data_IF_204326702933
#
_entry.id   IF_204326702933
#
_cell.length_a   1.000
_cell.length_b   1.000
_cell.length_c   1.000
_cell.angle_alpha   90.00
_cell.angle_beta   90.00
_cell.angle_gamma   90.00
#
_symmetry.space_group_name_H-M   'P 1'
#
loop_
_entity.id
_entity.type
_entity.pdbx_description
1 polymer ?
#
# COMPACT_ATOMS: atom_id res chain seq x y z
N UNK A 1 -1.44 34.38 -8.48
CA UNK A 1 -1.55 34.92 -9.99
C UNK A 1 -1.98 33.60 -10.20
N UNK A 2 -2.49 33.90 -11.82
CA UNK A 2 -2.69 32.89 -13.09
C UNK A 2 -2.36 32.76 -14.07
N UNK A 3 -2.55 31.73 -14.60
CA UNK A 3 -2.38 31.38 -16.41
C UNK A 3 -2.67 32.62 -16.93
N UNK A 4 -1.75 33.24 -17.79
CA UNK A 4 -1.78 33.89 -18.88
C UNK A 4 -0.70 34.11 -20.07
N UNK A 5 -1.70 34.55 -21.18
CA UNK A 5 -1.17 34.70 -22.39
C UNK A 5 -0.38 35.52 -22.31
N UNK A 6 1.28 35.79 -23.09
CA UNK A 6 2.15 36.86 -23.07
C UNK A 6 1.64 38.10 -23.87
N UNK A 7 1.79 39.21 -23.43
CA UNK A 7 1.05 40.30 -23.72
C UNK A 7 -0.41 40.28 -24.48
N UNK A 8 -1.42 39.15 -24.28
CA UNK A 8 -2.48 39.02 -24.75
C UNK A 8 -2.79 38.75 -25.82
N UNK A 9 -1.50 38.37 -26.84
CA UNK A 9 -1.59 37.47 -28.26
C UNK A 9 -2.21 36.43 -28.28
N UNK A 10 -2.32 37.03 -29.86
CA UNK A 10 -3.24 35.50 -30.39
C UNK A 10 -2.50 34.62 -31.73
N UNK A 11 -1.45 34.91 -31.38
CA UNK A 11 -0.58 34.05 -32.56
C UNK A 11 0.03 33.08 -32.12
N UNK A 12 0.06 32.29 -32.96
CA UNK A 12 0.66 30.50 -32.87
C UNK A 12 1.82 30.95 -32.11
N UNK A 13 2.39 29.91 -31.20
CA UNK A 13 3.36 30.27 -30.74
C UNK A 13 3.96 30.74 -29.64
N UNK A 14 3.07 31.71 -29.07
CA UNK A 14 2.95 32.61 -28.57
C UNK A 14 2.96 31.87 -26.48
N UNK A 15 3.89 32.50 -25.91
CA UNK A 15 4.17 31.98 -24.99
C UNK A 15 3.68 32.03 -23.52
N UNK A 16 3.58 30.88 -22.95
CA UNK A 16 2.23 31.18 -21.71
C UNK A 16 3.33 32.05 -20.33
N UNK A 17 2.64 32.78 -19.54
CA UNK A 17 3.16 33.18 -17.81
C UNK A 17 2.39 32.86 -17.05
N UNK A 18 2.95 33.44 -15.78
CA UNK A 18 1.90 33.71 -14.89
C UNK A 18 2.22 35.05 -14.22
N UNK A 19 0.67 35.37 -14.40
CA UNK A 19 0.27 36.99 -14.33
C UNK A 19 -0.60 37.09 -12.76
N UNK A 20 -0.39 38.44 -12.65
CA UNK A 20 -1.87 39.07 -11.43
C UNK A 20 -2.89 38.74 -12.55
N UNK A 21 -4.29 38.80 -11.94
CA UNK A 21 -4.85 38.24 -12.47
C UNK A 21 -5.82 40.34 -12.66
N UNK A 22 -6.44 39.90 -13.98
CA UNK A 22 -6.49 41.68 -14.61
C UNK A 22 -7.83 41.30 -15.40
N UNK A 23 -8.50 40.18 -15.49
CA UNK A 23 -9.94 40.30 -16.16
C UNK A 23 -9.80 40.05 -17.33
N UNK A 24 -8.26 40.08 -18.24
CA UNK A 24 -8.41 39.67 -19.73
C UNK A 24 -8.26 38.73 -20.40
N UNK A 25 -8.87 38.93 -21.54
CA UNK A 25 -9.94 37.08 -22.45
C UNK A 25 -8.02 36.56 -22.39
N UNK A 26 -6.96 36.97 -22.08
CA UNK A 26 -6.05 36.10 -22.08
C UNK A 26 -5.44 35.51 -20.62
N UNK A 27 -6.20 35.23 -20.04
CA UNK A 27 -6.45 34.86 -18.16
C UNK A 27 -7.55 33.60 -18.16
N UNK A 28 -8.63 33.99 -19.37
CA UNK A 28 -9.57 33.01 -19.03
C UNK A 28 -9.84 31.97 -20.19
N UNK A 29 -9.56 30.49 -19.70
CA UNK A 29 -9.75 29.48 -20.01
C UNK A 29 -10.66 28.10 -20.34
N UNK A 30 -11.24 27.73 -21.12
CA UNK A 30 -12.34 26.72 -21.12
C UNK A 30 -11.60 24.93 -21.46
N UNK A 31 -11.80 24.06 -20.64
CA UNK A 31 -11.43 22.90 -20.56
C UNK A 31 -12.75 21.98 -21.36
N UNK A 32 -12.16 21.64 -22.76
CA UNK A 32 -13.07 20.98 -24.07
C UNK A 32 -12.34 19.64 -23.75
N UNK A 33 -13.58 18.74 -23.59
CA UNK A 33 -13.08 16.90 -23.84
C UNK A 33 -12.41 16.32 -24.86
N UNK A 34 -11.60 15.96 -25.13
CA UNK A 34 -10.81 15.29 -25.99
C UNK A 34 -11.05 13.93 -25.99
N UNK A 35 -12.06 13.53 -25.16
CA UNK A 35 -11.95 11.99 -25.23
C UNK A 35 -10.79 11.04 -23.75
N UNK A 36 -11.66 10.31 -23.30
CA UNK A 36 -10.34 9.25 -22.65
C UNK A 36 -9.91 10.08 -21.17
N UNK A 37 -10.65 11.01 -20.87
CA UNK A 37 -10.25 11.66 -19.58
C UNK A 37 -9.49 12.89 -19.67
N UNK A 38 -8.76 13.33 -20.72
CA UNK A 38 -8.03 14.12 -21.35
C UNK A 38 -8.70 15.58 -21.65
N UNK A 39 -8.28 16.60 -22.02
CA UNK A 39 -9.07 17.90 -22.29
C UNK A 39 -8.14 18.42 -23.17
N UNK A 40 -8.61 18.96 -24.15
CA UNK A 40 -8.17 20.51 -24.70
C UNK A 40 -8.15 21.64 -23.73
N UNK A 41 -7.18 22.49 -23.20
CA UNK A 41 -7.38 23.77 -22.21
C UNK A 41 -6.99 24.54 -23.55
N UNK A 42 -8.42 25.63 -24.00
CA UNK A 42 -8.36 26.49 -24.65
C UNK A 42 -8.84 27.54 -24.27
N UNK A 43 -8.15 28.97 -24.55
CA UNK A 43 -7.92 29.82 -24.43
C UNK A 43 -9.46 30.84 -24.92
N UNK A 44 -9.80 31.61 -24.76
CA UNK A 44 -11.18 32.17 -24.92
C UNK A 44 -10.24 33.18 -25.97
N UNK A 45 -9.05 33.81 -26.31
CA UNK A 45 -8.74 34.16 -27.87
C UNK A 45 -8.73 33.02 -28.45
N UNK A 46 -9.62 31.61 -28.30
CA UNK A 46 -9.54 30.61 -29.56
C UNK A 46 -8.32 29.74 -29.89
N UNK A 47 -7.26 30.07 -29.36
CA UNK A 47 -5.76 28.98 -29.55
C UNK A 47 -6.04 27.87 -28.02
N UNK A 48 -5.33 26.82 -28.20
CA UNK A 48 -5.37 25.31 -27.25
C UNK A 48 -3.73 25.82 -26.34
N UNK A 49 -3.47 25.31 -25.14
CA UNK A 49 -2.33 24.89 -24.75
C UNK A 49 -1.05 23.90 -26.01
N UNK A 50 -0.18 23.99 -25.47
CA UNK A 50 0.16 22.83 -26.69
C UNK A 50 1.67 23.27 -26.13
N UNK A 51 2.73 22.01 -26.21
CA UNK A 51 4.40 22.27 -25.65
C UNK A 51 5.03 22.07 -27.11
N UNK A 52 5.69 23.53 -26.93
CA UNK A 52 6.64 23.66 -28.00
C UNK A 52 7.22 22.62 -28.58
N UNK A 53 7.08 22.85 -29.97
CA UNK A 53 7.28 21.23 -30.84
C UNK A 53 6.73 20.03 -30.68
N UNK A 54 5.82 19.77 -29.88
CA UNK A 54 6.05 18.14 -29.48
C UNK A 54 7.06 17.29 -28.45
N UNK A 55 7.69 17.96 -28.18
CA UNK A 55 8.71 17.65 -26.69
C UNK A 55 8.38 17.42 -25.99
N UNK A 56 7.97 16.26 -25.27
CA UNK A 56 7.57 16.20 -24.19
C UNK A 56 8.76 15.49 -23.09
N UNK A 57 9.45 16.96 -22.72
CA UNK A 57 10.52 16.64 -21.77
C UNK A 57 11.13 17.77 -20.77
N UNK A 58 11.42 17.33 -19.28
CA UNK A 58 11.63 18.51 -18.27
C UNK A 58 11.93 19.89 -19.11
N UNK A 59 11.66 20.91 -18.86
CA UNK A 59 12.12 22.33 -19.34
C UNK A 59 11.36 22.90 -20.63
N UNK A 60 10.75 21.86 -21.47
CA UNK A 60 9.94 22.39 -22.59
C UNK A 60 8.91 23.12 -22.33
N UNK A 61 8.92 24.34 -23.19
CA UNK A 61 8.25 25.74 -22.87
C UNK A 61 7.00 25.23 -23.35
N UNK A 62 5.45 26.08 -22.89
CA UNK A 62 4.54 25.58 -23.06
C UNK A 62 3.52 27.67 -23.75
N UNK A 63 3.26 27.37 -25.00
CA UNK A 63 2.63 27.84 -25.54
C UNK A 63 1.18 28.15 -25.72
N UNK A 64 0.26 28.90 -26.61
CA UNK A 64 -0.93 28.30 -27.22
C UNK A 64 -0.50 27.97 -28.97
N UNK A 65 -1.22 27.51 -29.40
CA UNK A 65 -1.37 27.16 -30.95
C UNK A 65 -2.35 27.07 -31.34
N UNK A 66 -2.65 26.98 -32.31
CA UNK A 66 -3.87 25.91 -32.94
C UNK A 66 -4.12 24.61 -32.83
N UNK A 67 -5.30 24.32 -32.57
CA UNK A 67 -5.70 22.65 -32.21
C UNK A 67 -5.16 21.91 -33.62
N UNK A 68 -4.13 21.23 -33.21
CA UNK A 68 -4.38 19.91 -34.26
C UNK A 68 -4.42 18.55 -33.50
N UNK A 69 -4.64 18.65 -32.52
CA UNK A 69 -5.04 17.32 -32.23
C UNK A 69 -4.32 16.34 -31.75
N UNK A 70 -3.27 16.94 -31.25
CA UNK A 70 -1.82 15.84 -31.69
C UNK A 70 -1.42 15.79 -29.82
N UNK A 71 -1.18 14.62 -29.04
CA UNK A 71 -0.78 14.65 -27.88
C UNK A 71 0.30 15.76 -27.02
N UNK A 72 0.54 16.32 -27.91
CA UNK A 72 1.52 18.28 -27.18
C UNK A 72 0.55 18.89 -26.53
N UNK A 73 -1.11 18.77 -27.02
CA UNK A 73 -2.17 19.67 -26.59
C UNK A 73 -3.15 18.95 -25.95
N UNK A 74 -2.99 17.47 -25.69
CA UNK A 74 -3.80 16.41 -24.40
C UNK A 74 -3.21 16.80 -22.83
N UNK A 75 -4.06 16.86 -22.41
CA UNK A 75 -3.97 17.23 -21.09
C UNK A 75 -4.97 16.42 -19.98
N UNK A 76 -4.54 16.11 -19.43
CA UNK A 76 -4.75 15.23 -18.09
C UNK A 76 -5.22 16.14 -16.84
N UNK A 77 -6.15 16.84 -16.34
CA UNK A 77 -7.02 17.22 -14.93
C UNK A 77 -6.53 16.30 -13.88
N UNK A 78 -5.42 16.49 -13.41
CA UNK A 78 -5.07 15.98 -11.88
C UNK A 78 -5.30 16.98 -10.81
N UNK A 79 -6.91 16.41 -10.34
CA UNK A 79 -7.05 17.15 -9.09
C UNK A 79 -6.46 17.31 -7.98
N UNK A 80 -5.53 16.36 -8.04
CA UNK A 80 -5.37 15.74 -6.76
C UNK A 80 -3.66 16.41 -6.07
N UNK A 81 -2.65 17.32 -7.43
CA UNK A 81 -1.81 17.74 -7.27
C UNK A 81 -1.70 19.21 -6.30
N UNK A 82 -3.19 19.62 -5.59
CA UNK A 82 -3.54 20.90 -4.74
C UNK A 82 -2.92 20.67 -3.56
N UNK A 83 -3.14 19.60 -3.08
CA UNK A 83 -2.64 18.53 -1.86
C UNK A 83 -2.46 17.45 -1.93
N UNK A 84 -0.41 17.67 -1.80
CA UNK A 84 0.45 16.37 -2.00
C UNK A 84 0.50 15.87 -0.64
N UNK A 85 -0.36 16.15 0.10
CA UNK A 85 -0.42 15.69 1.81
C UNK A 85 -1.65 14.43 1.27
N UNK A 86 -2.85 14.44 0.43
CA UNK A 86 -3.56 13.45 0.78
C UNK A 86 -3.80 12.39 -0.17
N UNK A 87 -3.56 11.18 0.25
CA UNK A 87 -3.83 9.86 0.08
C UNK A 87 -5.58 9.59 -0.68
N UNK A 88 -5.02 9.62 -2.01
CA UNK A 88 -6.83 9.63 -2.78
C UNK A 88 -7.23 8.32 -2.33
N UNK A 89 -6.12 7.30 -2.03
CA UNK A 89 -7.11 5.73 -1.62
C UNK A 89 -6.26 5.61 0.06
N UNK A 90 -6.85 5.54 1.08
CA UNK A 90 -6.35 5.48 2.49
C UNK A 90 -5.70 3.76 2.18
N UNK A 91 -5.04 3.83 3.20
CA UNK A 91 -4.37 2.56 3.67
C UNK A 91 -5.80 1.27 4.00
N UNK A 92 -5.16 0.23 3.76
CA UNK A 92 -6.64 -0.52 4.37
C UNK A 92 -6.63 -1.66 3.40
N UNK A 93 -7.26 -2.95 3.56
CA UNK A 93 -7.27 -4.21 2.89
C UNK A 93 -8.72 -3.74 1.79
N UNK A 94 -8.46 -4.09 0.32
CA UNK A 94 -9.21 -4.32 -0.22
C UNK A 94 -9.32 -5.26 -1.47
N UNK A 95 -10.60 -5.42 -2.14
CA UNK A 95 -10.55 -6.32 -3.41
C UNK A 95 -10.49 -5.05 -4.37
N UNK A 96 -9.98 -5.63 -5.66
CA UNK A 96 -9.78 -4.66 -6.80
C UNK A 96 -10.84 -5.50 -8.18
N UNK A 97 -12.13 -4.68 -7.65
CA UNK A 97 -12.62 -5.14 -8.83
C UNK A 97 -13.05 -4.79 -10.18
N UNK A 98 -13.05 -5.24 -11.18
CA UNK A 98 -12.95 -4.61 -12.88
C UNK A 98 -14.28 -4.21 -12.85
N UNK A 99 -13.66 -2.67 -13.42
CA UNK A 99 -15.24 -2.16 -13.93
C UNK A 99 -15.90 -2.15 -15.04
N UNK A 100 -15.27 -3.32 -15.82
CA UNK A 100 -15.78 -4.47 -17.39
C UNK A 100 -17.03 -5.57 -16.99
N UNK A 101 -16.71 -5.98 -15.46
CA UNK A 101 -17.01 -6.89 -14.53
C UNK A 101 -17.01 -7.33 -13.54
N UNK A 102 -17.83 -6.77 -12.63
CA UNK A 102 -17.36 -6.28 -10.66
C UNK A 102 -17.56 -7.53 -10.13
N UNK A 103 -18.21 -8.85 -10.88
CA UNK A 103 -18.05 -9.83 -10.44
C UNK A 103 -16.33 -10.69 -10.63
N UNK A 104 -15.87 -10.24 -11.26
CA UNK A 104 -14.10 -10.43 -11.37
C UNK A 104 -13.33 -9.03 -10.60
N UNK A 105 -12.14 -9.95 -9.12
CA UNK A 105 -11.48 -9.14 -8.70
C UNK A 105 -9.97 -9.61 -9.13
N UNK A 106 -8.94 -8.82 -8.52
CA UNK A 106 -7.47 -9.48 -8.75
C UNK A 106 -7.33 -10.70 -7.71
N UNK A 107 -6.63 -11.43 -8.20
CA UNK A 107 -6.21 -12.68 -7.79
C UNK A 107 -5.39 -13.58 -7.89
N UNK A 108 -4.71 -13.56 -7.14
CA UNK A 108 -3.00 -15.08 -7.31
C UNK A 108 -3.26 -16.03 -7.32
N UNK A 109 -2.95 -16.66 -8.58
CA UNK A 109 -3.12 -17.53 -9.64
C UNK A 109 -2.75 -18.58 -8.49
N UNK A 110 -3.92 -20.19 -8.70
CA UNK A 110 -3.52 -21.00 -7.29
C UNK A 110 -3.70 -20.60 -6.19
N UNK A 111 -3.82 -19.33 -5.44
CA UNK A 111 -3.32 -19.24 -3.83
C UNK A 111 -1.76 -19.69 -4.29
N UNK A 112 -1.71 -18.99 -5.23
CA UNK A 112 0.58 -19.88 -4.60
C UNK A 112 0.99 -18.37 -3.99
N UNK A 113 1.80 -18.77 -2.95
CA UNK A 113 2.82 -18.01 -2.00
C UNK A 113 4.21 -17.49 -2.61
N UNK A 114 4.46 -17.73 -3.74
CA UNK A 114 5.90 -18.11 -4.44
C UNK A 114 6.08 -16.81 -5.26
N UNK A 115 6.92 -16.48 -4.77
CA UNK A 115 7.33 -15.05 -5.95
C UNK A 115 7.70 -15.24 -6.73
N UNK A 116 7.05 -14.32 -7.92
CA UNK A 116 6.57 -14.75 -9.45
C UNK A 116 5.48 -15.25 -9.76
N UNK A 117 4.45 -15.15 -8.93
CA UNK A 117 2.99 -15.94 -9.36
C UNK A 117 2.55 -14.75 -10.15
N UNK A 118 1.38 -15.41 -10.93
CA UNK A 118 0.59 -14.73 -11.91
C UNK A 118 -0.47 -13.92 -10.34
N UNK A 119 -0.85 -12.59 -10.97
CA UNK A 119 -2.24 -12.09 -11.71
C UNK A 119 -2.96 -12.13 -12.30
N UNK A 120 -4.12 -12.71 -12.22
CA UNK A 120 -5.44 -12.86 -13.02
C UNK A 120 -6.68 -12.30 -12.86
N UNK A 121 -7.79 -12.03 -13.19
CA UNK A 121 -8.83 -11.79 -12.48
C UNK A 121 -9.42 -13.17 -12.57
N UNK A 122 -10.82 -13.24 -11.59
CA UNK A 122 -11.06 -14.41 -11.38
C UNK A 122 -12.51 -14.03 -10.58
N UNK A 123 -13.53 -15.00 -10.54
CA UNK A 123 -14.49 -15.22 -9.50
C UNK A 123 -14.55 -14.57 -8.42
N UNK A 124 -15.23 -13.01 -8.00
CA UNK A 124 -15.01 -12.86 -6.59
C UNK A 124 -16.03 -13.71 -5.34
N UNK A 125 -14.82 -14.28 -4.61
CA UNK A 125 -14.88 -14.83 -3.41
C UNK A 125 -14.64 -14.48 -2.07
N UNK A 126 -13.47 -13.33 -1.88
CA UNK A 126 -13.18 -12.26 -0.76
C UNK A 126 -12.20 -13.32 0.37
N UNK A 127 -11.46 -14.24 -0.85
CA UNK A 127 -10.29 -15.29 -0.27
C UNK A 127 -8.96 -14.46 0.22
N UNK A 128 -8.45 -14.80 0.78
CA UNK A 128 -6.99 -14.06 0.88
C UNK A 128 -6.03 -13.87 -0.37
N UNK A 129 -6.03 -14.93 -1.35
CA UNK A 129 -5.42 -14.56 -2.49
C UNK A 129 -5.93 -13.12 -3.53
N UNK A 130 -7.46 -12.80 -3.35
CA UNK A 130 -8.00 -11.73 -3.85
C UNK A 130 -7.73 -10.36 -2.46
N UNK A 131 -7.29 -10.38 -1.52
CA UNK A 131 -7.03 -9.84 -0.67
C UNK A 131 -6.08 -8.97 -0.91
N UNK A 132 -6.15 -7.70 -1.09
CA UNK A 132 -4.65 -7.15 -1.18
C UNK A 132 -4.66 -5.55 -0.23
N UNK A 133 -3.86 -5.23 0.49
CA UNK A 133 -3.23 -4.33 1.21
C UNK A 133 -2.71 -3.15 0.43
N UNK A 134 -3.04 -2.04 0.42
CA UNK A 134 -3.05 -0.55 0.06
C UNK A 134 -2.22 0.01 1.26
N UNK A 135 -0.85 0.28 1.27
CA UNK A 135 0.17 0.81 1.70
C UNK A 135 0.51 2.14 1.22
N UNK A 136 0.13 3.83 1.53
CA UNK A 136 0.95 4.81 1.26
C UNK A 136 2.28 4.48 1.36
N UNK A 137 3.70 4.40 0.46
CA UNK A 137 5.04 4.80 0.64
C UNK A 137 5.35 6.48 0.45
N UNK A 138 4.57 7.48 -0.01
CA UNK A 138 4.84 8.65 0.00
C UNK A 138 4.95 8.89 -1.67
N UNK A 139 4.82 10.51 -1.93
CA UNK A 139 4.75 11.05 -3.36
C UNK A 139 4.02 10.54 -4.25
N UNK A 140 2.69 10.21 -3.95
CA UNK A 140 1.57 10.00 -4.65
C UNK A 140 1.72 8.50 -5.01
N UNK A 141 2.66 7.70 -4.35
CA UNK A 141 2.96 6.26 -4.54
C UNK A 141 2.70 5.26 -2.94
N UNK A 142 2.60 3.82 -3.92
CA UNK A 142 1.52 2.94 -2.94
C UNK A 142 2.25 1.63 -3.42
N UNK A 143 2.34 0.80 -2.12
CA UNK A 143 2.59 -0.49 -2.36
C UNK A 143 1.39 -1.51 -2.19
N UNK A 144 0.78 -2.43 -3.12
CA UNK A 144 0.10 -3.45 -2.89
C UNK A 144 0.40 -4.53 -2.75
N UNK A 145 0.07 -5.02 -1.91
CA UNK A 145 0.88 -5.92 -0.91
C UNK A 145 -0.66 -7.60 -1.03
N UNK A 146 -0.03 -8.74 -1.33
CA UNK A 146 -1.10 -9.30 -1.04
C UNK A 146 -1.44 -9.94 0.14
N UNK A 147 -2.78 -10.13 0.69
CA UNK A 147 -2.85 -10.77 2.15
C UNK A 147 -2.84 -12.32 2.28
N UNK A 148 -2.60 -13.14 1.17
CA UNK A 148 -2.27 -14.02 1.06
C UNK A 148 -1.09 -14.70 1.18
N UNK A 149 0.58 -14.03 0.95
CA UNK A 149 1.71 -13.98 1.02
C UNK A 149 2.49 -12.88 1.66
N UNK A 150 2.34 -11.35 1.44
CA UNK A 150 2.66 -10.56 1.67
C UNK A 150 3.65 -10.20 0.39
N UNK A 151 3.52 -10.89 -0.29
CA UNK A 151 4.24 -10.35 -1.84
C UNK A 151 3.93 -8.92 -1.96
N UNK A 152 4.35 -8.39 -2.66
CA UNK A 152 4.00 -7.07 -3.75
C UNK A 152 3.70 -7.41 -5.06
N UNK A 153 2.51 -6.21 -5.31
CA UNK A 153 2.16 -6.30 -6.83
C UNK A 153 3.43 -6.08 -8.04
N UNK A 154 3.94 -6.14 -8.87
CA UNK A 154 5.09 -6.07 -9.66
C UNK A 154 4.88 -6.17 -11.15
N UNK A 155 5.85 -5.13 -11.56
CA UNK A 155 5.83 -5.45 -13.00
C UNK A 155 7.04 -6.46 -13.42
N UNK A 156 6.71 -7.52 -14.06
CA UNK A 156 7.48 -8.91 -14.16
C UNK A 156 9.17 -8.26 -15.07
N UNK A 157 10.40 -8.23 -14.59
CA UNK A 157 11.15 -7.53 -15.08
C UNK A 157 11.53 -5.75 -14.85
N UNK A 158 10.76 -5.20 -14.27
CA UNK A 158 10.21 -3.84 -14.45
C UNK A 158 10.50 -3.25 -15.75
N UNK A 159 9.72 -4.15 -16.32
CA UNK A 159 9.27 -3.92 -18.21
C UNK A 159 8.00 -2.87 -18.51
N UNK A 160 8.61 -1.73 -19.35
CA UNK A 160 8.51 -0.25 -19.77
C UNK A 160 7.33 -0.76 -20.84
N UNK A 161 7.17 -1.75 -21.03
CA UNK A 161 6.25 -2.10 -22.67
C UNK A 161 4.66 -2.65 -22.00
N UNK A 162 3.83 -2.30 -22.97
CA UNK A 162 2.34 -3.05 -22.76
C UNK A 162 2.93 -4.19 -23.33
N UNK A 163 1.74 -5.01 -22.69
CA UNK A 163 1.53 -6.60 -22.45
C UNK A 163 2.61 -6.98 -21.58
N UNK A 164 3.24 -6.34 -20.71
CA UNK A 164 4.45 -6.57 -19.61
C UNK A 164 3.45 -7.59 -18.63
N UNK A 165 4.14 -8.67 -18.10
CA UNK A 165 2.96 -9.02 -16.71
C UNK A 165 2.87 -8.92 -15.38
N UNK A 166 1.80 -8.71 -14.83
CA UNK A 166 1.77 -8.28 -13.25
C UNK A 166 1.33 -9.69 -12.70
N UNK A 167 2.46 -9.56 -11.89
CA UNK A 167 3.06 -11.04 -10.60
C UNK A 167 3.21 -10.19 -9.22
N UNK A 168 3.26 -11.10 -8.22
CA UNK A 168 3.15 -10.86 -6.53
C UNK A 168 4.48 -11.34 -7.03
N UNK A 169 5.80 -10.42 -6.33
CA UNK A 169 6.64 -10.42 -5.92
C UNK A 169 7.01 -10.23 -4.76
N UNK A 170 8.77 -10.41 -4.24
CA UNK A 170 8.97 -10.57 -3.15
C UNK A 170 9.45 -9.18 -3.11
N UNK A 171 9.28 -7.95 -1.87
CA UNK A 171 9.74 -5.88 -1.92
C UNK A 171 11.27 -5.96 -2.37
N UNK A 172 11.40 -5.37 -3.41
CA UNK A 172 12.93 -5.53 -3.43
C UNK A 172 13.21 -3.53 -3.79
N UNK A 173 12.00 -2.71 -3.88
CA UNK A 173 12.52 -1.13 -3.42
C UNK A 173 12.38 -0.47 -4.63
N UNK A 174 12.45 -1.22 -5.98
CA UNK A 174 11.97 -1.02 -7.63
C UNK A 174 10.98 0.03 -7.61
N UNK A 175 11.02 0.90 -8.91
CA UNK A 175 9.96 1.21 -9.41
C UNK A 175 8.84 0.26 -10.01
N UNK A 176 9.13 -0.68 -10.11
CA UNK A 176 8.14 -1.84 -10.74
C UNK A 176 6.95 -2.17 -9.49
N UNK A 177 7.41 -1.90 -8.62
CA UNK A 177 6.65 -2.06 -7.30
C UNK A 177 5.85 -1.19 -6.61
N UNK A 178 5.95 0.00 -7.45
CA UNK A 178 5.45 1.16 -7.04
C UNK A 178 4.26 1.61 -7.98
N UNK A 179 3.15 1.89 -7.43
CA UNK A 179 1.82 2.19 -7.63
C UNK A 179 0.84 3.41 -7.38
N UNK A 180 0.36 3.73 -8.48
CA UNK A 180 0.06 5.52 -8.28
C UNK A 180 -2.00 4.84 -9.02
N UNK A 181 -2.98 5.70 -8.00
CA UNK A 181 -4.38 5.75 -8.09
C UNK A 181 -4.83 7.12 -8.24
N UNK A 182 -5.12 6.83 -9.69
CA UNK A 182 -5.86 8.07 -10.69
C UNK A 182 -7.20 7.63 -10.17
N UNK A 183 -7.95 8.75 -10.04
CA UNK A 183 -9.39 8.78 -9.58
C UNK A 183 -9.97 9.15 -11.51
N UNK A 184 -11.22 8.10 -11.74
CA UNK A 184 -11.57 8.29 -13.04
C UNK A 184 -12.84 9.10 -12.79
N UNK A 185 -13.47 9.61 -11.82
CA UNK A 185 -14.65 10.29 -10.98
C UNK A 185 -15.94 9.61 -11.43
N UNK A 186 -16.13 8.06 -11.46
CA UNK A 186 -16.84 7.36 -11.27
C UNK A 186 -16.70 6.30 -9.91
N UNK A 187 -15.89 6.91 -9.26
CA UNK A 187 -15.84 5.64 -7.93
C UNK A 187 -14.75 4.64 -8.33
N UNK A 188 -14.26 4.43 -9.58
CA UNK A 188 -13.14 3.63 -9.52
C UNK A 188 -11.58 4.23 -10.05
N UNK A 189 -11.02 3.56 -10.31
CA UNK A 189 -9.56 4.20 -10.66
C UNK A 189 -8.50 3.62 -11.75
N UNK A 190 -7.79 4.61 -12.59
CA UNK A 190 -6.43 4.15 -13.05
C UNK A 190 -5.69 3.56 -12.05
N UNK A 191 -4.93 2.50 -12.23
CA UNK A 191 -3.81 2.04 -11.54
C UNK A 191 -2.64 1.83 -12.55
N UNK A 192 -1.96 3.15 -11.77
CA UNK A 192 -0.90 2.95 -13.02
C UNK A 192 0.72 3.10 -12.20
N UNK A 193 1.44 2.47 -12.42
CA UNK A 193 3.04 1.58 -12.27
C UNK A 193 3.93 2.57 -12.55
N UNK A 194 4.96 2.93 -11.25
CA UNK A 194 6.07 4.06 -11.61
C UNK A 194 6.55 3.88 -12.87
N UNK A 195 6.44 2.84 -13.47
CA UNK A 195 7.38 2.62 -15.16
C UNK A 195 6.64 3.29 -16.17
N UNK A 196 5.31 3.61 -15.67
CA UNK A 196 4.71 4.78 -16.36
C UNK A 196 3.48 3.95 -17.68
N UNK A 197 2.71 2.76 -16.90
CA UNK A 197 1.82 2.38 -17.63
C UNK A 197 1.12 1.84 -16.96
N UNK A 198 -0.47 1.32 -17.17
CA UNK A 198 -1.66 1.53 -16.37
C UNK A 198 -1.62 -0.36 -16.73
N UNK A 199 -2.60 -0.71 -15.27
CA UNK A 199 -3.42 -1.99 -15.32
C UNK A 199 -4.00 -2.21 -15.89
N UNK A 200 -4.32 -3.42 -17.01
CA UNK A 200 -5.50 -3.72 -17.77
C UNK A 200 -5.67 -4.98 -17.55
N UNK A 201 -6.17 -5.73 -19.03
CA UNK A 201 -6.95 -6.86 -18.89
C UNK A 201 -6.03 -7.85 -20.67
N UNK A 202 -5.42 -8.38 -20.41
CA UNK A 202 -5.05 -9.36 -21.81
C UNK A 202 -6.69 -9.12 -22.67
N UNK A 203 -6.49 -8.87 -24.08
CA UNK A 203 -7.55 -8.86 -25.04
C UNK A 203 -8.37 -8.22 -24.59
N UNK A 204 -8.68 -6.88 -23.31
CA UNK A 204 -9.48 -6.25 -23.18
C UNK A 204 -10.78 -7.30 -22.45
N UNK A 205 -10.65 -8.47 -22.40
CA UNK A 205 -11.90 -9.61 -22.15
C UNK A 205 -11.81 -9.45 -20.15
N UNK A 206 -12.86 -9.49 -19.82
CA UNK A 206 -13.20 -9.73 -18.40
C UNK A 206 -14.01 -11.02 -18.03
N UNK A 207 -13.25 -11.94 -17.94
CA UNK A 207 -13.44 -13.16 -18.10
C UNK A 207 -13.16 -13.83 -16.90
N UNK A 208 -13.39 -14.40 -16.33
CA UNK A 208 -12.38 -15.34 -15.04
C UNK A 208 -11.18 -15.99 -15.83
N UNK A 209 -10.16 -16.07 -14.79
CA UNK A 209 -8.78 -16.79 -15.47
C UNK A 209 -7.94 -15.52 -16.67
N UNK A 210 -8.83 -15.00 -16.54
CA UNK A 210 -7.56 -13.41 -17.73
C UNK A 210 -6.65 -12.68 -17.02
N UNK A 211 -5.29 -12.61 -17.66
CA UNK A 211 -3.93 -12.39 -17.29
C UNK A 211 -4.77 -10.35 -17.33
N UNK A 212 -3.82 -10.17 -15.83
CA UNK A 212 -3.47 -8.92 -15.43
C UNK A 212 -2.21 -8.19 -16.14
N UNK A 213 -2.15 -7.17 -16.61
CA UNK A 213 -1.51 -6.86 -17.48
C UNK A 213 -0.82 -5.14 -17.55
N UNK A 214 0.11 -4.62 -18.14
CA UNK A 214 0.31 -3.93 -18.37
C UNK A 214 0.14 -2.92 -19.73
N UNK A 215 -1.06 -2.09 -19.78
CA UNK A 215 -1.48 -1.49 -21.10
C UNK A 215 -1.41 -0.48 -21.03
N UNK A 216 -0.96 -0.06 -22.27
CA UNK A 216 -1.48 1.91 -22.76
C UNK A 216 -2.75 1.94 -22.10
N UNK A 217 -2.67 3.18 -21.40
CA UNK A 217 -4.36 4.19 -21.04
C UNK A 217 -5.00 4.31 -22.19
N UNK A 218 -6.04 3.39 -22.57
CA UNK A 218 -7.08 3.85 -23.61
C UNK A 218 -9.04 4.38 -23.27
N UNK A 219 -8.73 4.37 -21.34
CA UNK A 219 -10.26 4.47 -21.03
C UNK A 219 -11.00 3.28 -20.98
N UNK A 220 -10.88 2.57 -21.55
CA UNK A 220 -11.62 1.30 -21.55
C UNK A 220 -12.15 0.82 -20.19
N UNK A 221 -13.14 0.18 -19.67
CA UNK A 221 -13.75 -0.05 -18.21
C UNK A 221 -12.83 -1.36 -17.71
N UNK A 222 -12.06 -2.21 -18.62
CA UNK A 222 -10.79 -3.36 -18.89
C UNK A 222 -9.97 -2.75 -18.01
N UNK A 223 -9.88 -1.27 -17.81
CA UNK A 223 -8.67 -0.76 -17.12
C UNK A 223 -8.96 0.21 -15.73
N UNK A 224 -10.01 -0.18 -15.47
CA UNK A 224 -10.50 0.89 -14.36
C UNK A 224 -11.19 -0.32 -13.44
N UNK A 225 -10.51 -0.12 -12.12
CA UNK A 225 -10.58 -1.05 -10.73
C UNK A 225 -11.40 0.27 -9.45
N UNK A 226 -12.94 -0.67 -9.28
CA UNK A 226 -13.15 -0.30 -7.85
C UNK A 226 -12.61 -1.09 -7.09
N UNK A 227 -12.06 -0.19 -5.62
CA UNK A 227 -11.57 -0.46 -4.55
C UNK A 227 -13.44 -0.50 -3.51
N UNK A 228 -12.95 -2.01 -3.26
CA UNK A 228 -13.90 -2.22 -2.25
C UNK A 228 -13.14 -2.82 -0.88
N UNK A 229 -13.47 -2.00 -0.06
CA UNK A 229 -12.67 -1.88 1.44
C UNK A 229 -13.52 -3.28 1.95
N UNK A 230 -12.13 -4.18 3.08
CA UNK A 230 -12.18 -4.70 3.20
C UNK A 230 -12.71 -4.44 4.76
N UNK A 231 -13.18 -5.46 5.82
CA UNK A 231 -12.57 -5.46 7.45
C UNK A 231 -11.59 -5.93 7.56
N UNK A 232 -10.36 -5.81 7.96
CA UNK A 232 -9.51 -5.78 8.43
C UNK A 232 -9.48 -6.85 9.77
N UNK A 233 -9.41 -8.20 9.35
CA UNK A 233 -8.95 -8.85 11.46
C UNK A 233 -7.63 -8.17 11.74
N UNK A 234 -8.31 -6.91 12.53
CA UNK A 234 -7.48 -6.46 13.80
C UNK A 234 -7.47 -7.52 14.70
N UNK A 235 -6.10 -7.62 15.65
CA UNK A 235 -6.50 -7.95 16.70
C UNK A 235 -6.75 -7.18 17.66
N UNK A 236 -7.92 -7.32 18.44
CA UNK A 236 -8.44 -6.25 19.33
C UNK A 236 -7.65 -6.29 19.96
N UNK A 237 -8.20 -5.12 21.18
CA UNK A 237 -7.06 -4.74 22.83
C UNK A 237 -7.90 -5.82 23.15
N UNK A 238 -6.45 -5.96 24.11
CA UNK A 238 -6.61 -7.71 25.17
C UNK A 238 -5.02 -8.14 25.27
N UNK A 239 -5.01 -9.45 26.30
CA UNK A 239 -3.76 -9.85 26.11
C UNK A 239 -3.56 -11.08 25.61
N UNK A 240 -2.07 -11.57 25.07
CA UNK A 240 -2.00 -12.39 23.74
C UNK A 240 -0.91 -13.09 24.14
N UNK A 241 -0.69 -14.39 23.93
CA UNK A 241 0.67 -14.53 23.46
C UNK A 241 0.79 -14.44 22.19
N UNK A 242 1.97 -14.05 22.12
CA UNK A 242 2.47 -14.50 20.37
C UNK A 242 3.58 -15.67 19.83
N UNK A 243 2.93 -16.37 19.42
CA UNK A 243 3.45 -17.40 19.10
C UNK A 243 3.76 -17.76 17.56
N UNK A 244 5.32 -18.22 17.43
CA UNK A 244 5.46 -18.19 16.25
C UNK A 244 4.65 -18.65 14.89
N UNK A 245 5.04 -18.69 13.91
CA UNK A 245 4.08 -19.50 13.12
C UNK A 245 5.09 -20.87 12.75
N UNK A 246 6.05 -20.53 12.55
CA UNK A 246 6.94 -22.07 12.51
C UNK A 246 6.66 -23.13 13.04
N UNK A 247 6.48 -22.94 14.44
CA UNK A 247 6.36 -24.29 15.37
C UNK A 247 5.26 -24.03 15.69
N UNK A 248 4.31 -22.81 16.48
CA UNK A 248 3.42 -23.44 17.35
C UNK A 248 3.82 -23.50 18.99
N UNK A 249 4.98 -23.93 19.02
CA UNK A 249 5.53 -24.13 20.48
C UNK A 249 6.44 -22.82 20.97
N UNK A 250 7.05 -22.06 20.30
CA UNK A 250 8.02 -21.21 20.91
C UNK A 250 6.82 -19.98 20.79
N UNK A 251 6.99 -18.74 21.85
CA UNK A 251 6.26 -17.81 21.64
C UNK A 251 7.16 -16.65 21.80
N UNK A 252 7.07 -15.05 21.74
CA UNK A 252 7.71 -13.79 22.15
C UNK A 252 7.76 -14.48 24.13
N UNK A 253 8.91 -13.87 24.04
CA UNK A 253 9.66 -14.02 25.83
C UNK A 253 10.13 -12.86 26.15
N UNK A 254 10.33 -12.54 27.13
CA UNK A 254 11.27 -11.42 28.03
C UNK A 254 12.05 -12.10 28.32
N UNK A 255 13.34 -12.28 28.45
CA UNK A 255 14.62 -12.71 28.39
C UNK A 255 14.79 -12.95 30.23
N UNK A 256 14.82 -14.13 31.17
CA UNK A 256 15.25 -14.36 31.95
C UNK A 256 13.91 -13.93 32.73
N UNK A 257 12.37 -13.21 32.01
CA UNK A 257 11.43 -12.60 32.92
C UNK A 257 11.80 -11.21 33.38
N UNK A 258 12.87 -11.33 33.04
CA UNK A 258 13.45 -9.79 33.58
C UNK A 258 12.47 -8.40 33.29
N UNK A 259 12.03 -7.36 34.61
CA UNK A 259 11.73 -6.35 34.84
C UNK A 259 12.37 -5.17 34.43
N UNK A 260 13.86 -5.49 33.80
CA UNK A 260 14.33 -3.75 33.90
C UNK A 260 14.24 -3.72 32.33
N UNK A 261 14.23 -2.17 32.15
CA UNK A 261 14.69 -1.47 30.92
C UNK A 261 15.38 -2.09 30.08
N UNK A 262 15.61 -2.02 28.61
CA UNK A 262 16.07 -2.73 27.82
C UNK A 262 16.65 -3.81 28.06
N UNK A 263 15.32 -4.50 29.13
CA UNK A 263 15.20 -6.55 28.91
C UNK A 263 15.06 -6.98 27.40
N UNK A 264 15.88 -7.74 26.86
CA UNK A 264 15.82 -8.72 25.66
C UNK A 264 14.66 -9.13 25.10
N UNK A 265 14.13 -9.01 23.60
CA UNK A 265 12.84 -9.87 23.27
C UNK A 265 13.85 -11.03 23.06
N UNK A 266 13.32 -12.25 23.11
CA UNK A 266 13.43 -13.68 22.42
C UNK A 266 12.66 -14.56 22.05
N UNK A 267 12.34 -15.47 21.22
CA UNK A 267 11.57 -16.65 21.19
C UNK A 267 11.58 -17.68 22.92
N UNK A 268 10.51 -18.19 23.41
CA UNK A 268 11.43 -19.17 24.21
C UNK A 268 9.74 -20.44 24.02
N UNK A 269 10.05 -21.31 24.92
CA UNK A 269 8.76 -22.63 24.28
C UNK A 269 7.73 -22.11 25.68
N UNK A 270 6.51 -21.84 25.54
CA UNK A 270 5.67 -21.52 25.87
C UNK A 270 5.72 -22.06 27.35
N UNK A 271 5.68 -21.57 28.53
CA UNK A 271 5.76 -22.08 30.03
C UNK A 271 4.80 -21.59 30.88
N UNK A 272 3.60 -20.33 30.26
CA UNK A 272 2.52 -19.86 30.96
C UNK A 272 2.66 -18.71 31.60
N UNK A 273 4.50 -17.77 31.94
CA UNK A 273 4.82 -16.99 32.94
C UNK A 273 4.52 -15.60 32.17
N UNK A 274 3.63 -14.53 32.83
CA UNK A 274 3.81 -12.96 32.44
C UNK A 274 5.30 -12.59 31.65
N UNK A 275 5.91 -13.42 31.61
CA UNK A 275 6.71 -12.62 30.53
C UNK A 275 6.49 -13.14 28.89
N UNK A 276 5.65 -13.79 28.89
CA UNK A 276 5.27 -14.66 27.51
C UNK A 276 3.71 -13.44 27.26
N UNK A 277 3.55 -13.05 28.33
CA UNK A 277 2.28 -12.08 28.19
C UNK A 277 2.38 -11.18 27.51
N UNK A 278 1.21 -10.39 26.45
CA UNK A 278 1.82 -9.45 25.86
C UNK A 278 0.12 -8.81 25.62
N UNK A 279 0.07 -7.22 26.40
CA UNK A 279 -0.93 -6.89 26.54
C UNK A 279 -0.49 -5.61 24.68
N UNK A 280 -1.71 -5.81 23.95
CA UNK A 280 -2.04 -5.11 22.99
C UNK A 280 -3.06 -3.95 23.11
N UNK A 281 -2.54 -2.97 23.29
CA UNK A 281 -3.55 -1.86 23.10
C UNK A 281 -3.57 -1.06 21.84
N UNK A 282 -4.33 -0.61 20.92
CA UNK A 282 -4.62 0.22 19.57
C UNK A 282 -4.27 1.56 20.44
N UNK A 283 -3.52 2.69 19.14
CA UNK A 283 -3.14 3.97 20.12
C UNK A 283 -4.08 4.95 19.13
N UNK A 284 -3.53 5.08 17.67
CA UNK A 284 -3.77 5.51 16.76
C UNK A 284 -2.99 5.38 15.37
N UNK A 285 -3.67 5.96 14.37
CA UNK A 285 -3.73 5.54 12.83
C UNK A 285 -3.03 4.35 12.72
N UNK A 286 -4.12 3.41 12.92
CA UNK A 286 -4.14 1.52 12.84
C UNK A 286 -2.42 1.37 13.88
N UNK A 287 -1.65 1.58 14.70
CA UNK A 287 -1.05 1.49 15.25
C UNK A 287 -1.15 0.89 16.88
N UNK A 288 -0.69 0.15 17.25
CA UNK A 288 -0.95 -0.40 19.15
C UNK A 288 0.76 -0.30 19.53
N UNK A 289 0.58 -0.43 20.54
CA UNK A 289 1.34 -0.33 21.61
C UNK A 289 1.50 -2.13 22.40
N UNK A 290 2.54 -2.69 22.37
CA UNK A 290 2.75 -4.17 22.70
C UNK A 290 3.20 -4.03 23.95
N UNK A 291 2.55 -4.12 25.23
CA UNK A 291 3.57 -3.86 26.68
C UNK A 291 3.28 -5.42 27.36
N UNK A 292 4.10 -6.12 27.53
CA UNK A 292 4.78 -7.27 28.80
C UNK A 292 3.73 -6.74 29.84
N UNK A 293 3.40 -7.83 30.08
CA UNK A 293 2.68 -8.00 31.35
C UNK A 293 3.37 -8.01 32.96
N UNK A 294 4.64 -9.00 32.57
CA UNK A 294 5.72 -8.47 33.53
C UNK A 294 5.90 -7.63 34.31
N UNK A 295 6.40 -6.79 33.23
CA UNK A 295 7.27 -5.27 33.47
C UNK A 295 6.15 -4.21 33.30
N UNK A 296 5.41 -4.22 32.83
CA UNK A 296 4.24 -2.88 32.51
C UNK A 296 4.72 -2.57 31.53
N UNK A 297 6.45 -2.91 30.74
CA UNK A 297 6.96 -1.80 29.76
C UNK A 297 6.60 -2.16 27.97
N UNK A 298 6.83 -1.19 27.48
CA UNK A 298 6.54 -1.68 25.76
C UNK A 298 7.55 -2.06 25.22
N UNK A 299 7.56 -3.35 23.96
CA UNK A 299 8.29 -3.45 23.30
C UNK A 299 8.65 -2.39 22.04
N UNK A 300 10.32 -2.31 22.76
CA UNK A 300 10.72 -1.30 21.41
C UNK A 300 12.26 -1.70 20.61
N UNK A 301 12.09 -1.34 19.57
CA UNK A 301 13.24 -1.69 18.32
C UNK A 301 14.39 -0.11 18.48
N UNK A 302 15.48 -0.88 18.23
CA UNK A 302 16.65 0.10 18.77
C UNK A 302 16.63 0.96 17.25
N UNK A 303 16.15 1.85 17.06
CA UNK A 303 15.85 3.68 15.95
C UNK A 303 16.99 4.22 15.56
N UNK A 304 18.55 3.84 16.12
CA UNK A 304 19.42 3.79 16.04
C UNK A 304 20.17 2.87 14.41
N UNK A 305 19.23 1.86 14.25
CA UNK A 305 20.65 0.88 13.69
C UNK A 305 19.24 0.71 12.19
N UNK A 306 19.82 0.27 11.60
CA UNK A 306 19.50 -0.41 10.28
C UNK A 306 18.12 -0.87 10.29
N UNK A 307 17.34 -1.25 9.67
CA UNK A 307 15.76 -2.15 9.58
C UNK A 307 16.46 -3.65 9.94
N UNK A 308 17.16 -4.02 9.03
CA UNK A 308 17.73 -5.42 9.14
C UNK A 308 19.03 -5.61 10.59
N UNK A 309 18.21 -6.46 11.77
CA UNK A 309 18.93 -6.72 12.68
C UNK A 309 19.32 -5.84 13.82
N UNK A 310 18.08 -4.56 13.70
CA UNK A 310 17.82 -3.91 15.01
C UNK A 310 17.36 -4.62 15.87
N UNK A 311 17.83 -4.53 17.26
CA UNK A 311 17.23 -5.36 18.46
C UNK A 311 15.93 -5.04 18.90
N UNK A 312 15.27 -5.92 19.35
CA UNK A 312 13.69 -5.75 20.02
C UNK A 312 13.90 -6.28 21.30
N UNK A 313 13.21 -5.44 22.19
CA UNK A 313 13.66 -5.26 23.61
C UNK A 313 12.74 -4.53 24.29
N UNK A 314 12.27 -4.33 25.58
CA UNK A 314 11.76 -4.03 26.31
C UNK A 314 11.84 -2.27 26.69
N UNK A 315 11.29 -1.06 27.33
CA UNK A 315 11.64 -0.30 27.70
C UNK A 315 10.05 0.53 28.24
N UNK A 316 10.38 1.79 29.15
CA UNK A 316 9.04 2.19 29.57
C UNK A 316 8.71 2.82 28.36
N UNK A 317 7.10 2.77 28.59
CA UNK A 317 6.38 3.32 27.51
C UNK A 317 6.88 5.11 27.39
N UNK A 318 7.02 5.15 25.84
CA UNK A 318 7.18 7.03 25.87
C UNK A 318 6.58 7.99 24.23
N UNK A 319 5.89 6.72 23.99
CA UNK A 319 5.06 7.37 22.70
C UNK A 319 5.59 7.62 21.62
N UNK A 320 7.26 7.20 21.75
CA UNK A 320 7.87 7.52 20.13
C UNK A 320 7.66 6.53 19.41
N UNK A 321 8.22 6.36 17.92
CA UNK A 321 7.94 6.01 17.23
C UNK A 321 8.43 4.30 16.99
N UNK A 322 9.61 4.25 17.86
CA UNK A 322 9.94 2.85 18.23
C UNK A 322 9.23 2.03 18.47
N UNK A 323 8.35 2.47 19.62
CA UNK A 323 7.37 1.50 20.32
C UNK A 323 5.93 1.62 19.58
N UNK A 324 6.00 2.32 18.80
CA UNK A 324 4.72 1.91 17.84
C UNK A 324 4.41 1.11 16.61
N UNK A 325 3.95 -0.62 16.93
CA UNK A 325 3.88 -1.36 16.00
C UNK A 325 2.44 -1.41 15.46
N UNK A 326 2.61 -1.48 13.80
CA UNK A 326 1.21 -2.42 13.19
C UNK A 326 1.26 -3.60 13.76
N UNK A 327 0.01 -3.94 13.76
CA UNK A 327 -0.21 -5.68 13.51
C UNK A 327 -1.11 -5.86 12.20
N UNK A 328 -0.50 -6.38 11.19
CA UNK A 328 -0.71 -6.81 9.70
C UNK A 328 -1.32 -8.20 9.73
N UNK A 329 -2.42 -8.25 9.10
CA UNK A 329 -3.25 -9.98 8.81
C UNK A 329 -2.09 -10.80 7.59
N UNK A 330 -2.09 -11.68 7.45
CA UNK A 330 -1.33 -12.27 5.92
C UNK A 330 -0.85 -13.74 6.14
N UNK A 331 -2.18 -14.14 5.36
CA UNK A 331 -2.30 -16.11 5.41
C UNK A 331 -3.09 -16.76 6.54
N UNK A 332 -4.14 -16.27 7.33
CA UNK A 332 -4.20 -16.70 9.01
C UNK A 332 -3.75 -16.39 10.08
N UNK A 333 -2.31 -15.87 9.81
CA UNK A 333 -1.16 -14.93 11.00
C UNK A 333 -1.05 -13.71 10.45
N UNK A 334 -0.19 -13.14 11.41
CA UNK A 334 0.29 -11.49 11.29
C UNK A 334 1.61 -11.46 11.41
N UNK A 335 2.34 -10.26 10.51
CA UNK A 335 3.21 -9.58 11.17
C UNK A 335 3.17 -8.46 11.48
N UNK A 336 4.18 -7.96 12.40
CA UNK A 336 4.20 -7.06 13.35
C UNK A 336 5.55 -6.04 12.68
N UNK A 337 5.32 -4.15 12.13
CA UNK A 337 5.57 -3.99 11.60
C UNK A 337 5.55 -2.88 12.27
N UNK A 338 7.35 -2.38 12.27
CA UNK A 338 7.28 -0.69 12.79
C UNK A 338 6.81 0.08 11.61
N UNK A 339 7.46 1.26 12.35
CA UNK A 339 7.10 2.45 11.54
C UNK A 339 7.92 2.98 10.41
N UNK A 340 8.81 2.35 10.41
CA UNK A 340 10.29 2.83 9.49
C UNK A 340 10.14 1.51 8.52
N UNK A 341 9.08 0.73 8.52
CA UNK A 341 9.19 -0.32 7.56
C UNK A 341 9.15 -1.75 7.69
N UNK A 342 10.10 -1.84 8.90
CA UNK A 342 10.71 -3.28 9.11
C UNK A 342 9.70 -3.93 9.81
N UNK A 343 9.81 -5.31 10.20
CA UNK A 343 8.75 -6.32 10.53
C UNK A 343 9.49 -7.18 12.09
N UNK A 344 8.76 -7.29 13.10
CA UNK A 344 9.70 -8.51 14.33
C UNK A 344 9.94 -9.85 13.27
N UNK A 345 11.00 -10.07 13.40
CA UNK A 345 12.11 -11.20 13.02
C UNK A 345 12.25 -12.14 13.85
N UNK A 346 12.27 -13.09 14.06
CA UNK A 346 13.28 -14.21 14.26
C UNK A 346 14.71 -14.84 14.51
N UNK A 347 15.71 -13.91 14.99
CA UNK A 347 16.91 -13.86 14.11
C UNK A 347 17.56 -15.32 13.40
N UNK A 348 17.84 -15.15 11.82
CA UNK A 348 18.76 -15.99 11.06
C UNK A 348 17.24 -17.23 10.82
N UNK A 349 16.47 -17.02 11.19
CA UNK A 349 15.23 -17.99 11.10
C UNK A 349 15.61 -19.03 12.39
N UNK A 350 16.29 -19.09 13.37
CA UNK A 350 16.19 -20.13 13.98
C UNK A 350 15.12 -20.37 15.09
N UNK A 351 15.34 -21.94 15.35
CA UNK A 351 13.84 -21.86 15.79
C UNK A 351 14.18 -22.61 17.37
N UNK A 352 15.21 -22.39 18.15
CA UNK A 352 15.60 -22.60 19.34
C UNK A 352 14.84 -22.01 20.15
N UNK A 353 14.47 -22.18 21.67
CA UNK A 353 14.56 -21.76 22.80
C UNK A 353 15.91 -20.69 23.19
N UNK A 354 15.39 -19.31 23.46
CA UNK A 354 16.80 -18.25 23.75
C UNK A 354 16.88 -17.16 22.12
N UNK A 355 16.45 -17.88 21.48
CA UNK A 355 16.66 -17.13 19.96
C UNK A 355 16.50 -15.93 20.19
N UNK A 356 17.18 -14.84 19.30
CA UNK A 356 16.94 -13.12 19.64
C UNK A 356 15.65 -12.71 18.72
N UNK A 357 14.87 -11.89 19.08
CA UNK A 357 14.09 -11.41 18.17
C UNK A 357 14.63 -9.64 17.49
N UNK A 358 14.72 -9.27 16.24
CA UNK A 358 14.94 -8.27 15.84
C UNK A 358 14.03 -8.05 14.74
N UNK A 359 14.25 -6.79 14.67
CA UNK A 359 13.48 -6.15 13.00
C UNK A 359 14.05 -6.40 11.75
N UNK A 360 13.54 -7.12 10.72
CA UNK A 360 14.14 -7.11 10.04
C UNK A 360 13.25 -6.58 8.20
N UNK A 361 13.32 -6.48 7.23
CA UNK A 361 12.93 -6.43 5.93
C UNK A 361 12.09 -7.78 5.70
N UNK A 362 10.70 -7.27 5.37
CA UNK A 362 9.61 -8.58 4.95
C UNK A 362 10.46 -8.76 3.69
N UNK A 363 10.14 -10.46 4.46
CA UNK A 363 10.69 -11.53 3.04
C UNK A 363 9.63 -12.65 3.10
N UNK A 364 8.52 -12.70 3.91
CA UNK A 364 7.24 -13.53 3.75
C UNK A 364 7.82 -14.78 4.02
N UNK A 365 8.93 -14.93 5.19
CA UNK A 365 9.37 -16.39 5.63
C UNK A 365 8.22 -16.44 7.09
N UNK A 366 7.96 -17.82 7.56
CA UNK A 366 7.50 -17.71 8.71
C UNK A 366 8.14 -17.42 9.83
N UNK A 367 9.73 -17.31 9.90
CA UNK A 367 10.22 -16.43 10.93
C UNK A 367 9.84 -14.68 11.38
N UNK A 368 9.27 -14.35 10.22
CA UNK A 368 8.11 -13.01 10.39
C UNK A 368 5.98 -13.27 11.04
N UNK A 369 6.39 -14.33 10.90
CA UNK A 369 4.83 -14.87 10.86
C UNK A 369 4.35 -14.81 13.08
N UNK A 370 3.12 -14.78 13.39
CA UNK A 370 2.79 -14.69 14.45
C UNK A 370 1.96 -15.13 14.39
N UNK A 371 0.98 -16.25 15.45
CA UNK A 371 -0.26 -15.96 15.73
C UNK A 371 -0.71 -15.53 17.10
N UNK A 372 -1.20 -14.80 17.55
CA UNK A 372 -2.19 -13.99 18.13
C UNK A 372 -3.37 -14.99 18.82
N UNK A 373 -2.27 -15.62 20.30
CA UNK A 373 -3.73 -16.42 21.39
C UNK A 373 -3.86 -15.36 22.22
N UNK A 374 -5.67 -14.97 22.13
CA UNK A 374 -5.81 -14.24 23.43
C UNK A 374 -5.91 -15.19 24.38
N UNK A 375 -5.37 -14.45 25.49
CA UNK A 375 -5.65 -15.14 26.91
C UNK A 375 -7.00 -14.34 27.35
N UNK A 376 -7.91 -15.19 27.37
CA UNK A 376 -9.96 -14.90 27.77
C UNK A 376 -9.36 -13.96 29.06
N UNK A 377 -10.33 -13.46 28.90
CA UNK A 377 -10.60 -12.29 29.93
C UNK A 377 -11.75 -13.23 30.46
N UNK A 378 -11.56 -14.06 31.78
CA UNK A 378 -13.02 -14.81 31.86
C UNK A 378 -13.64 -13.88 32.97
N UNK A 379 -14.71 -13.37 32.17
CA UNK A 379 -15.73 -12.43 32.66
C UNK A 379 -16.49 -13.55 33.21
N UNK A 380 -16.69 -14.47 34.07
CA UNK A 380 -17.28 -15.25 34.49
C UNK A 380 -18.82 -15.04 34.52
N UNK A 381 -19.47 -15.84 33.21
CA UNK A 381 -20.74 -16.31 32.97
C UNK A 381 -20.92 -17.64 33.70
N UNK A 382 -21.47 -17.64 34.82
CA UNK A 382 -22.18 -19.17 36.20
C UNK A 382 -22.17 -19.62 34.43
N UNK A 383 -21.28 -20.82 34.35
CA UNK A 383 -21.61 -22.12 33.94
C UNK A 383 -22.42 -22.92 35.32
N UNK A 384 -23.75 -22.56 35.27
CA UNK A 384 -24.41 -23.42 36.17
C UNK A 384 -24.09 -25.28 35.85
N UNK A 385 -23.74 -26.08 37.33
CA UNK A 385 -22.96 -27.31 36.80
C UNK A 385 -24.35 -27.71 37.71
N UNK A 386 -24.59 -28.97 36.18
CA UNK A 386 -25.74 -29.64 35.82
C UNK A 386 -25.47 -30.97 36.16
N UNK A 387 -25.29 -31.51 37.12
CA UNK A 387 -24.94 -32.84 37.37
C UNK A 387 -25.73 -33.90 36.29
N UNK A 388 -24.91 -34.61 35.63
CA UNK A 388 -25.26 -36.00 35.09
C UNK A 388 -23.95 -36.95 34.85
#
# INVERSE_FOLDING_TARGET
KVLDIYNGNSTNGTNLQTFSWNGTDAQLWKFVDAGNGKYYIRSKVGLVIDIANGTISSGTNLQIYNANFTNAQEWILDSNRANESEQPVKDGVYLFENMANKNQTFDVQNESMSSGTNVQIYTKKGISAQRFRIAYVGNGYYRIISDLSGNVLDVANGSKSAGANVQMYSWNGTDAQLWRFVSVGNGSYYIISKTGKTIGLRGNSANAGVNVQMTDNSGKSTQQWYLQIQAESLVGNGTYYLKSASTGKLVLDISGGSKSDRANVQIYNVNGTNAQQFQITHVKDGYCKIISKNSGKALEYNSGADVNGANVYQNAWNGKNNQLWKVISVAGNYYIQTKNGGVIDIQNGTLNAGTNVQTFTWNATNAQRWSFVQLDSYTGSNVAEGVY
#
